data_IF_442948292616
#
_entry.id   IF_442948292616
#
_cell.length_a   1.000
_cell.length_b   1.000
_cell.length_c   1.000
_cell.angle_alpha   90.00
_cell.angle_beta   90.00
_cell.angle_gamma   90.00
#
_symmetry.space_group_name_H-M   'P 1'
#
loop_
_entity.id
_entity.type
_entity.pdbx_description
1 polymer ?
#
# COMPACT_ATOMS: atom_id res chain seq x y z
N UNK A 1 5.14 8.38 8.64
CA UNK A 1 4.43 10.20 8.54
C UNK A 1 3.85 10.94 8.41
N UNK A 2 3.09 10.24 7.45
CA UNK A 2 1.36 10.84 7.24
C UNK A 2 0.69 10.74 8.80
N UNK A 3 0.25 9.89 9.68
CA UNK A 3 -0.31 9.86 10.57
C UNK A 3 -0.13 11.12 11.60
N UNK A 4 1.10 11.50 11.96
CA UNK A 4 1.64 13.05 12.26
C UNK A 4 1.12 13.80 11.72
N UNK A 5 1.45 13.99 10.48
CA UNK A 5 1.03 14.88 9.78
C UNK A 5 -0.23 16.00 9.85
N UNK A 6 -1.38 14.59 10.13
CA UNK A 6 -2.77 14.39 10.05
C UNK A 6 -3.14 14.43 11.15
N UNK A 7 -2.25 14.71 12.99
CA UNK A 7 -3.16 14.89 13.92
C UNK A 7 -3.46 13.13 14.61
N UNK A 8 -2.84 12.08 13.73
CA UNK A 8 -3.83 11.18 14.31
C UNK A 8 -3.01 10.41 15.62
N UNK A 9 -1.35 10.82 15.44
CA UNK A 9 -0.67 10.47 16.61
C UNK A 9 0.16 11.89 17.37
N UNK A 10 0.55 11.79 18.73
CA UNK A 10 0.81 12.74 19.01
C UNK A 10 2.58 12.92 18.85
N UNK A 11 3.16 11.57 18.81
CA UNK A 11 4.45 11.77 17.99
C UNK A 11 4.93 11.06 16.58
N UNK A 12 6.07 10.85 16.07
CA UNK A 12 6.16 10.34 14.77
C UNK A 12 5.97 8.72 15.86
N UNK A 13 5.91 7.60 15.16
CA UNK A 13 5.81 6.35 15.26
C UNK A 13 7.37 5.76 15.98
N UNK A 14 8.06 6.05 15.10
CA UNK A 14 9.96 6.24 15.67
C UNK A 14 9.98 6.73 16.93
N UNK A 15 9.61 7.46 17.63
CA UNK A 15 9.52 8.09 18.55
C UNK A 15 8.77 7.18 19.81
N UNK A 16 7.22 6.88 19.23
CA UNK A 16 6.42 6.00 20.37
C UNK A 16 7.34 5.02 20.90
N UNK A 17 8.25 4.14 19.44
CA UNK A 17 8.64 2.41 20.05
C UNK A 17 9.63 2.87 21.28
N UNK A 18 9.82 4.02 20.93
CA UNK A 18 11.44 4.66 22.26
C UNK A 18 10.97 4.93 24.05
N UNK A 19 9.45 5.02 23.85
CA UNK A 19 9.08 5.57 25.02
C UNK A 19 8.54 4.61 25.79
N UNK A 20 8.53 3.27 25.53
CA UNK A 20 8.36 1.90 26.52
C UNK A 20 9.48 1.56 27.56
N UNK A 21 8.58 2.68 28.91
CA UNK A 21 9.32 2.41 30.09
C UNK A 21 9.22 3.21 31.04
N UNK A 22 7.97 4.27 31.22
CA UNK A 22 8.36 5.92 31.63
C UNK A 22 6.80 5.95 32.50
N UNK A 23 6.04 5.45 31.66
CA UNK A 23 4.49 6.08 31.60
C UNK A 23 3.79 5.57 32.92
N UNK A 24 3.39 6.13 33.66
CA UNK A 24 2.38 6.34 35.11
C UNK A 24 1.08 6.00 34.75
N UNK A 25 0.70 5.88 33.48
CA UNK A 25 -0.43 5.91 33.22
C UNK A 25 -0.68 4.31 31.80
N UNK A 26 -1.44 3.55 32.34
CA UNK A 26 -0.88 2.13 32.11
C UNK A 26 -2.14 2.08 30.99
N UNK A 27 -3.43 3.18 30.50
CA UNK A 27 -4.30 3.19 29.42
C UNK A 27 -3.73 3.71 28.54
N UNK A 28 -3.03 4.22 28.52
CA UNK A 28 -2.42 5.08 27.91
C UNK A 28 -1.08 4.41 27.08
N UNK A 29 -0.57 3.44 27.95
CA UNK A 29 0.80 2.72 27.39
C UNK A 29 -0.17 0.97 26.80
N UNK A 30 -1.05 1.02 27.20
CA UNK A 30 -2.03 -0.08 26.22
C UNK A 30 -2.26 0.40 25.23
N UNK A 31 -2.46 1.45 24.72
CA UNK A 31 -3.38 2.39 23.52
C UNK A 31 -1.78 2.52 22.25
N UNK A 32 -0.71 2.81 23.38
CA UNK A 32 0.46 2.34 22.41
C UNK A 32 1.10 1.54 22.04
N UNK A 33 1.01 0.37 23.06
CA UNK A 33 1.45 -1.18 22.43
C UNK A 33 0.56 -1.60 21.27
N UNK A 34 -1.04 -1.42 21.58
CA UNK A 34 -1.78 -1.88 20.95
C UNK A 34 -1.37 -0.92 19.31
N UNK A 35 -1.03 0.53 18.86
CA UNK A 35 -0.95 0.84 17.67
C UNK A 35 0.34 0.86 17.57
N UNK A 36 1.32 0.02 18.09
CA UNK A 36 2.70 -0.32 17.97
C UNK A 36 2.43 -1.92 17.33
N UNK A 37 2.00 -2.57 17.88
CA UNK A 37 1.70 -3.89 17.29
C UNK A 37 0.91 -3.93 15.94
N UNK A 38 -0.17 -3.48 16.05
CA UNK A 38 -1.33 -3.07 14.75
C UNK A 38 -0.17 -2.19 13.58
N UNK A 39 0.30 -1.48 13.81
CA UNK A 39 2.02 -0.97 12.99
C UNK A 39 2.85 -1.78 12.24
N UNK A 40 3.35 -2.84 12.91
CA UNK A 40 3.95 -3.93 12.40
C UNK A 40 2.98 -5.25 12.19
N UNK A 41 2.12 -5.04 12.33
CA UNK A 41 1.30 -6.17 11.32
C UNK A 41 0.78 -5.76 10.34
N UNK A 42 0.60 -4.26 10.22
CA UNK A 42 0.51 -3.58 8.59
C UNK A 42 1.99 -3.20 7.95
N UNK A 43 2.87 -3.32 8.02
CA UNK A 43 4.39 -3.28 7.76
C UNK A 43 4.49 -4.42 7.57
N UNK A 44 4.20 -5.76 8.28
CA UNK A 44 4.38 -7.11 7.61
C UNK A 44 3.63 -7.60 6.36
N UNK A 45 2.53 -6.91 6.31
CA UNK A 45 1.75 -7.09 5.29
C UNK A 45 2.12 -6.35 4.09
N UNK A 46 2.84 -5.21 3.67
CA UNK A 46 3.02 -4.73 3.24
C UNK A 46 4.31 -4.83 2.69
N UNK A 47 4.77 -5.39 3.12
CA UNK A 47 6.28 -6.11 2.75
C UNK A 47 6.02 -7.46 1.44
N UNK A 48 5.18 -8.52 2.33
CA UNK A 48 4.44 -9.56 1.54
C UNK A 48 3.62 -9.13 0.11
N UNK A 49 3.07 -8.20 0.56
CA UNK A 49 1.81 -7.35 -0.76
C UNK A 49 2.90 -6.93 -1.70
N UNK A 50 3.90 -6.09 -1.34
CA UNK A 50 4.77 -5.29 -2.30
C UNK A 50 5.43 -6.72 -3.49
N UNK A 51 6.00 -7.34 -2.58
CA UNK A 51 6.95 -8.28 -2.99
C UNK A 51 6.08 -9.36 -3.99
N UNK A 52 4.33 -9.61 -3.94
CA UNK A 52 4.03 -10.58 -4.72
C UNK A 52 2.90 -10.02 -5.98
N UNK A 53 3.26 -7.95 -5.61
CA UNK A 53 2.82 -7.66 -6.57
C UNK A 53 3.90 -7.47 -7.63
N UNK A 54 4.82 -7.33 -7.29
CA UNK A 54 5.90 -6.70 -7.94
C UNK A 54 6.39 -7.99 -8.89
N UNK A 55 6.13 -9.16 -8.15
CA UNK A 55 6.43 -10.42 -9.28
C UNK A 55 5.01 -10.21 -10.19
N UNK A 56 4.33 -10.22 -9.66
CA UNK A 56 2.68 -10.36 -10.89
C UNK A 56 3.13 -9.31 -11.62
N UNK A 57 3.44 -8.18 -11.34
CA UNK A 57 3.64 -6.72 -12.31
C UNK A 57 4.79 -7.11 -13.59
N UNK A 58 6.03 -8.03 -12.93
CA UNK A 58 7.00 -8.43 -13.66
C UNK A 58 6.84 -9.60 -14.67
N UNK A 59 5.72 -10.43 -14.04
CA UNK A 59 4.69 -11.46 -15.00
C UNK A 59 4.19 -11.04 -16.02
N UNK A 60 3.53 -10.12 -15.69
CA UNK A 60 2.11 -9.11 -16.42
C UNK A 60 3.30 -8.83 -17.77
N UNK A 61 4.24 -7.82 -17.17
CA UNK A 61 5.17 -6.95 -18.24
C UNK A 61 6.12 -8.43 -19.70
N UNK A 62 6.13 -9.02 -19.34
CA UNK A 62 7.09 -9.92 -20.13
C UNK A 62 6.37 -10.80 -21.06
N UNK A 63 4.55 -10.59 -21.21
CA UNK A 63 4.00 -10.89 -22.68
C UNK A 63 3.27 -9.74 -23.17
N UNK A 64 4.15 -8.47 -23.25
CA UNK A 64 3.71 -7.49 -24.18
C UNK A 64 4.77 -7.30 -25.00
N UNK A 65 4.20 -7.39 -26.39
CA UNK A 65 4.66 -7.31 -27.59
C UNK A 65 6.58 -6.58 -27.47
N UNK A 66 7.46 -7.42 -28.44
CA UNK A 66 8.82 -6.76 -28.28
C UNK A 66 8.88 -5.67 -29.25
N UNK A 67 7.86 -4.85 -29.88
CA UNK A 67 7.70 -3.77 -30.70
C UNK A 67 7.18 -2.66 -30.05
N UNK A 68 6.42 -2.73 -29.03
CA UNK A 68 6.03 -1.54 -28.12
C UNK A 68 7.09 -0.55 -27.75
N UNK A 69 6.69 0.41 -27.88
CA UNK A 69 7.63 1.37 -27.29
C UNK A 69 7.51 1.49 -25.44
N UNK A 70 8.60 1.67 -24.66
CA UNK A 70 8.84 1.51 -23.33
C UNK A 70 7.83 2.07 -22.54
N UNK A 71 7.34 1.26 -21.99
CA UNK A 71 5.51 1.07 -21.43
C UNK A 71 6.15 2.20 -20.12
N UNK A 72 5.68 3.27 -19.88
CA UNK A 72 5.67 3.91 -18.66
C UNK A 72 5.11 2.71 -17.31
N UNK A 73 5.93 2.32 -16.69
CA UNK A 73 5.31 1.63 -15.64
C UNK A 73 4.95 2.78 -14.33
N UNK A 74 3.89 3.06 -13.97
CA UNK A 74 2.88 3.55 -12.92
C UNK A 74 2.23 2.86 -11.96
N UNK A 75 2.73 3.04 -10.71
CA UNK A 75 2.00 2.27 -9.71
C UNK A 75 1.35 3.48 -9.07
N UNK A 76 0.45 3.31 -7.86
CA UNK A 76 -0.33 4.04 -7.25
C UNK A 76 -0.81 3.53 -5.73
N UNK A 77 -0.52 3.83 -4.72
CA UNK A 77 -1.02 3.70 -3.57
C UNK A 77 -1.65 4.20 -3.29
N UNK A 78 -2.90 4.39 -2.67
CA UNK A 78 -3.74 5.31 -1.95
C UNK A 78 -3.95 5.08 -0.45
N UNK A 79 -3.29 6.12 0.96
CA UNK A 79 -3.60 5.75 2.16
C UNK A 79 -4.96 6.18 2.50
N UNK A 80 -5.82 6.11 2.72
CA UNK A 80 -7.32 6.77 3.72
C UNK A 80 -7.35 6.56 5.04
N UNK A 81 -7.53 7.73 5.53
CA UNK A 81 -7.70 7.89 6.76
C UNK A 81 -9.12 8.61 7.53
N UNK A 82 -9.63 7.59 7.87
CA UNK A 82 -10.85 8.26 8.56
C UNK A 82 -11.73 6.90 9.47
N UNK A 83 -12.72 6.94 9.37
CA UNK A 83 -13.85 5.81 10.18
C UNK A 83 -14.33 4.65 9.15
N UNK A 84 -14.57 5.07 8.14
CA UNK A 84 -14.39 4.16 6.51
C UNK A 84 -13.77 4.35 5.57
N UNK A 85 -13.56 3.39 4.74
CA UNK A 85 -13.01 3.58 3.62
C UNK A 85 -14.00 4.55 2.41
N UNK A 86 -15.82 4.90 2.46
CA UNK A 86 -16.69 5.73 1.96
C UNK A 86 -16.54 7.07 3.11
N UNK A 87 -16.44 7.40 3.78
CA UNK A 87 -16.35 8.42 4.63
C UNK A 87 -14.63 8.73 5.31
N UNK A 88 -13.77 8.32 4.52
CA UNK A 88 -12.29 9.22 4.75
C UNK A 88 -12.24 10.45 4.53
N UNK A 89 -11.99 10.88 5.93
CA UNK A 89 -11.24 12.05 6.41
C UNK A 89 -10.20 12.92 5.51
N UNK A 90 -9.07 12.07 5.12
CA UNK A 90 -7.87 12.55 4.73
C UNK A 90 -7.74 11.36 4.02
N UNK A 91 -7.24 11.77 2.56
CA UNK A 91 -6.63 10.73 1.20
C UNK A 91 -5.25 11.37 0.99
N UNK A 92 -4.21 10.18 1.00
CA UNK A 92 -3.24 10.74 0.53
C UNK A 92 -2.65 9.57 -1.11
N UNK A 93 -2.47 9.74 -1.91
CA UNK A 93 -1.78 9.13 -2.90
C UNK A 93 -0.41 9.37 -2.98
N UNK A 94 0.35 7.96 -3.53
CA UNK A 94 1.40 8.08 -3.80
C UNK A 94 1.52 7.08 -5.21
N UNK A 95 1.85 8.19 -6.21
CA UNK A 95 2.50 7.69 -7.66
C UNK A 95 4.30 7.25 -7.47
N UNK A 96 4.16 6.08 -7.77
CA UNK A 96 5.64 5.79 -8.26
C UNK A 96 5.40 5.43 -9.50
N UNK A 97 6.53 6.13 -10.31
CA UNK A 97 6.62 6.44 -11.70
C UNK A 97 7.98 5.55 -12.25
N UNK A 98 8.25 5.18 -13.23
CA UNK A 98 9.46 5.06 -13.96
C UNK A 98 9.96 3.65 -13.15
N UNK A 99 9.39 2.80 -12.77
CA UNK A 99 9.80 1.51 -11.93
C UNK A 99 10.20 0.58 -13.24
N UNK A 100 11.52 -0.04 -12.98
CA UNK A 100 11.68 -1.28 -13.87
C UNK A 100 11.27 -2.63 -13.58
N UNK A 101 10.66 -3.03 -14.00
CA UNK A 101 9.77 -4.52 -13.81
C UNK A 101 10.77 -5.91 -14.24
N UNK A 102 11.82 -5.92 -13.42
CA UNK A 102 12.40 -7.49 -13.70
C UNK A 102 11.81 -8.34 -12.59
N UNK A 103 12.16 -9.97 -13.47
CA UNK A 103 11.66 -11.13 -12.73
C UNK A 103 13.06 -11.24 -11.93
N UNK A 104 12.82 -11.47 -10.43
CA UNK A 104 14.09 -11.64 -9.43
C UNK A 104 14.38 -13.09 -9.97
N UNK A 105 15.45 -13.21 -10.14
CA UNK A 105 16.17 -14.75 -10.57
C UNK A 105 16.13 -15.17 -12.07
N UNK A 106 15.39 -14.38 -12.44
CA UNK A 106 15.71 -14.91 -14.03
C UNK A 106 16.89 -13.84 -14.10
N UNK A 107 18.43 -14.18 -14.07
CA UNK A 107 19.65 -14.02 -14.92
C UNK A 107 19.23 -13.36 -16.62
N UNK A 108 19.47 -12.18 -16.20
CA UNK A 108 19.22 -11.93 -17.94
C UNK A 108 20.57 -12.60 -18.49
N UNK A 109 20.21 -13.76 -19.16
CA UNK A 109 20.75 -14.55 -19.71
C UNK A 109 21.51 -13.84 -20.89
N UNK A 110 22.94 -13.92 -21.25
CA UNK A 110 23.00 -12.65 -21.49
C UNK A 110 23.38 -12.79 -23.31
N UNK A 111 22.48 -11.94 -24.10
CA UNK A 111 22.31 -12.10 -25.42
C UNK A 111 23.31 -10.91 -25.83
N UNK A 112 24.46 -10.91 -25.51
CA UNK A 112 25.33 -10.38 -26.04
C UNK A 112 26.12 -11.16 -26.24
N UNK A 113 26.21 -10.97 -28.18
CA UNK A 113 26.55 -12.14 -29.32
C UNK A 113 28.19 -12.67 -28.65
N UNK A 114 28.32 -13.79 -29.05
CA UNK A 114 29.30 -14.37 -29.80
C UNK A 114 28.46 -14.83 -30.99
N UNK A 115 28.79 -14.35 -32.32
CA UNK A 115 28.51 -14.43 -33.26
C UNK A 115 29.76 -15.72 -33.56
N UNK A 116 29.60 -16.60 -34.70
CA UNK A 116 30.52 -18.02 -35.04
C UNK A 116 31.14 -18.77 -34.21
N UNK A 117 30.38 -20.15 -34.03
CA UNK A 117 30.82 -21.26 -34.63
C UNK A 117 30.47 -22.33 -34.09
N UNK A 118 30.17 -23.01 -35.85
CA UNK A 118 29.63 -24.12 -35.78
C UNK A 118 30.11 -25.71 -35.09
N UNK A 119 29.02 -26.43 -34.68
CA UNK A 119 29.34 -27.58 -33.65
C UNK A 119 28.10 -28.81 -34.15
N UNK A 120 27.96 -29.53 -34.76
CA UNK A 120 26.80 -30.09 -34.74
C UNK A 120 27.36 -31.55 -33.39
N UNK A 121 26.37 -31.51 -32.62
CA UNK A 121 26.37 -32.39 -31.89
C UNK A 121 25.20 -32.95 -31.49
N UNK A 122 25.31 -33.50 -32.20
CA UNK A 122 23.35 -34.68 -31.78
C UNK A 122 23.94 -35.82 -30.81
N UNK A 123 24.16 -35.52 -29.46
CA UNK A 123 23.73 -37.06 -28.91
C UNK A 123 22.24 -36.75 -27.63
N UNK A 124 21.32 -37.41 -27.69
CA UNK A 124 20.42 -38.10 -26.88
C UNK A 124 21.13 -37.98 -25.33
N UNK A 125 20.49 -37.43 -24.63
CA UNK A 125 20.09 -38.03 -23.18
C UNK A 125 19.11 -37.86 -22.66
N UNK A 126 18.03 -39.61 -22.45
CA UNK A 126 16.80 -39.46 -21.98
C UNK A 126 17.77 -39.33 -20.38
N UNK A 127 17.32 -38.55 -19.28
CA UNK A 127 17.48 -38.66 -17.91
C UNK A 127 15.95 -38.47 -17.25
N UNK A 128 15.50 -39.19 -17.08
CA UNK A 128 14.21 -39.45 -15.75
C UNK A 128 14.49 -38.90 -14.12
N UNK A 129 14.39 -37.99 -13.44
CA UNK A 129 14.47 -38.10 -12.19
C UNK A 129 12.69 -38.10 -11.46
N UNK A 130 12.28 -38.81 -11.62
CA UNK A 130 11.12 -39.55 -10.62
C UNK A 130 11.43 -38.63 -8.64
N UNK A 131 10.64 -39.01 -8.05
CA UNK A 131 10.19 -38.48 -6.58
C UNK A 131 11.10 -37.19 -5.90
N UNK A 132 10.22 -36.90 -5.16
CA UNK A 132 10.02 -37.77 -3.69
C UNK A 132 9.03 -36.98 -3.13
N UNK A 133 7.85 -37.37 -2.29
CA UNK A 133 7.02 -36.71 -1.87
C UNK A 133 7.50 -36.41 -0.23
N UNK A 134 7.47 -35.03 -0.13
CA UNK A 134 8.14 -34.19 1.70
C UNK A 134 6.85 -33.92 2.57
N UNK A 135 6.17 -34.88 2.88
CA UNK A 135 5.15 -34.81 3.93
C UNK A 135 6.09 -34.99 5.08
N UNK A 136 5.72 -33.16 6.21
CA UNK A 136 6.37 -33.10 7.13
C UNK A 136 5.18 -32.78 7.87
N UNK A 137 4.64 -33.49 8.64
CA UNK A 137 4.46 -33.58 10.16
C UNK A 137 4.10 -32.52 10.68
N UNK A 138 2.52 -32.54 11.64
CA UNK A 138 1.85 -31.32 12.28
C UNK A 138 2.54 -31.37 13.57
N UNK A 139 3.12 -30.23 14.16
CA UNK A 139 3.84 -30.13 15.49
C UNK A 139 2.38 -29.36 16.13
N UNK A 140 1.68 -30.47 16.61
CA UNK A 140 1.30 -30.09 17.72
C UNK A 140 1.78 -29.39 19.10
N UNK A 141 0.76 -28.71 19.80
CA UNK A 141 1.48 -28.07 20.94
C UNK A 141 1.32 -26.38 21.01
N UNK A 142 0.62 -26.03 22.00
CA UNK A 142 -0.37 -26.50 22.95
C UNK A 142 -1.27 -25.11 23.35
N UNK A 143 -2.60 -25.50 23.59
CA UNK A 143 -3.57 -24.61 23.77
C UNK A 143 -3.16 -24.71 26.31
N UNK A 144 -2.83 -23.44 25.81
CA UNK A 144 -2.98 -23.21 27.42
C UNK A 144 -3.88 -21.77 27.21
N UNK A 145 -5.10 -22.26 28.53
CA UNK A 145 -5.99 -21.25 28.60
C UNK A 145 -5.85 -20.66 29.75
N UNK A 146 -5.42 -19.05 29.30
CA UNK A 146 -5.21 -18.21 29.89
C UNK A 146 -6.76 -17.40 30.46
N UNK A 147 -7.02 -18.00 31.32
CA UNK A 147 -8.60 -17.86 32.24
C UNK A 147 -7.98 -15.69 32.40
N UNK A 148 -8.40 -15.02 31.63
CA UNK A 148 -8.49 -13.34 32.62
C UNK A 148 -9.81 -13.07 32.47
N UNK A 149 -10.04 -13.18 33.83
CA UNK A 149 -11.08 -13.04 34.62
C UNK A 149 -11.31 -11.03 34.50
N UNK A 150 -11.90 -10.95 33.24
CA UNK A 150 -12.30 -9.26 33.66
C UNK A 150 -13.50 -8.79 33.79
N UNK A 151 -14.13 -8.82 35.06
CA UNK A 151 -15.39 -8.50 36.02
C UNK A 151 -15.82 -7.29 35.08
N UNK A 152 -17.14 -7.62 35.03
CA UNK A 152 -18.28 -6.31 34.01
C UNK A 152 -18.23 -4.98 34.88
N UNK A 153 -17.89 -4.04 34.32
CA UNK A 153 -18.70 -2.75 34.61
C UNK A 153 -19.63 -2.45 33.92
N UNK A 154 -20.60 -3.04 33.98
CA UNK A 154 -21.75 -2.12 33.25
C UNK A 154 -22.28 -0.87 33.77
N UNK A 155 -21.75 -0.09 33.26
CA UNK A 155 -22.53 1.32 33.11
C UNK A 155 -23.73 1.44 32.09
N UNK A 156 -24.87 1.36 32.58
CA UNK A 156 -26.16 1.94 32.01
C UNK A 156 -26.25 3.33 31.77
N UNK A 157 -26.15 3.47 30.58
CA UNK A 157 -26.34 5.27 29.88
C UNK A 157 -27.51 4.99 29.09
N UNK A 158 -28.77 5.08 29.20
CA UNK A 158 -29.42 5.81 28.59
C UNK A 158 -29.40 7.27 28.25
N UNK A 159 -29.37 7.47 27.40
CA UNK A 159 -28.56 8.89 26.82
C UNK A 159 -29.40 9.38 25.52
N UNK A 160 -31.49 9.23 25.24
CA UNK A 160 -31.95 9.72 24.51
C UNK A 160 -31.54 11.30 24.25
N UNK A 161 -30.97 11.93 22.87
CA UNK A 161 -31.93 12.96 22.72
C UNK A 161 -31.43 13.18 20.63
N UNK A 162 -32.98 13.22 20.39
CA UNK A 162 -33.60 14.11 20.00
C UNK A 162 -32.80 14.94 18.77
N UNK A 163 -33.10 15.36 17.50
CA UNK A 163 -33.18 16.14 16.33
C UNK A 163 -32.23 17.61 16.73
N UNK A 164 -31.18 18.10 15.69
CA UNK A 164 -31.84 19.11 15.25
C UNK A 164 -31.65 18.78 13.83
N UNK A 165 -32.45 19.25 12.34
CA UNK A 165 -32.21 20.04 11.19
C UNK A 165 -31.51 21.16 10.96
N UNK A 166 -30.73 21.38 9.90
CA UNK A 166 -30.43 22.77 10.12
C UNK A 166 -28.52 22.91 9.37
N UNK A 167 -27.97 22.78 8.40
CA UNK A 167 -28.23 24.13 7.94
C UNK A 167 -27.32 24.08 6.19
N UNK A 168 -27.94 24.87 5.15
CA UNK A 168 -27.32 24.68 3.61
C UNK A 168 -26.15 25.66 3.81
N UNK A 169 -24.85 25.55 3.80
CA UNK A 169 -24.32 26.62 3.08
C UNK A 169 -23.43 26.88 1.88
N UNK A 170 -24.19 27.30 1.17
CA UNK A 170 -23.88 27.65 0.05
C UNK A 170 -23.09 29.23 0.08
N UNK A 171 -21.57 28.62 0.22
CA UNK A 171 -20.56 29.65 0.46
C UNK A 171 -19.05 29.40 -0.82
N UNK A 172 -19.66 30.01 -1.73
CA UNK A 172 -18.72 30.65 -2.97
C UNK A 172 -17.11 31.27 -2.56
N UNK A 173 -16.30 30.51 -3.12
CA UNK A 173 -15.19 31.09 -3.30
C UNK A 173 -14.50 31.35 -4.34
N UNK A 174 -14.45 32.11 -5.09
CA UNK A 174 -13.84 32.83 -6.17
C UNK A 174 -12.35 33.10 -5.99
N UNK A 175 -11.67 31.92 -5.70
CA UNK A 175 -10.10 32.48 -5.57
C UNK A 175 -9.39 32.73 -7.42
N UNK A 176 -9.64 33.89 -7.88
CA UNK A 176 -8.67 34.35 -8.57
C UNK A 176 -7.06 34.37 -7.93
N UNK A 177 -6.26 33.64 -8.60
CA UNK A 177 -4.59 33.33 -8.26
C UNK A 177 -4.34 33.61 -9.36
N UNK A 178 -3.54 35.22 -9.21
CA UNK A 178 -2.75 35.41 -10.78
C UNK A 178 -1.38 35.39 -10.83
N UNK A 179 -1.13 35.36 -11.46
CA UNK A 179 0.30 35.18 -12.24
C UNK A 179 1.38 35.98 -11.39
N UNK A 180 2.62 34.94 -11.25
CA UNK A 180 3.54 35.89 -11.12
C UNK A 180 4.91 35.13 -11.49
N UNK A 181 5.20 35.56 -12.73
CA UNK A 181 6.28 35.22 -13.80
C UNK A 181 7.97 36.07 -13.54
N UNK A 182 8.54 34.95 -12.82
CA UNK A 182 10.15 35.80 -12.24
C UNK A 182 10.82 35.07 -13.26
N UNK A 183 11.12 36.11 -13.80
CA UNK A 183 12.49 35.69 -15.14
C UNK A 183 13.42 36.23 -14.49
N UNK A 184 14.78 35.34 -13.43
CA UNK A 184 15.68 36.26 -13.69
C UNK A 184 17.22 35.68 -14.86
N UNK A 185 17.13 36.49 -15.50
CA UNK A 185 18.12 36.51 -16.53
C UNK A 185 19.60 36.70 -15.38
N UNK A 186 20.28 35.60 -15.53
CA UNK A 186 21.98 36.02 -14.86
C UNK A 186 22.75 35.25 -15.95
N UNK A 187 23.70 36.02 -16.81
CA UNK A 187 24.73 36.14 -17.80
C UNK A 187 25.81 35.39 -17.26
N UNK A 188 26.23 34.11 -16.79
CA UNK A 188 27.69 33.34 -16.43
C UNK A 188 27.97 32.43 -17.94
N UNK A 189 29.14 33.28 -17.90
CA UNK A 189 30.08 32.83 -19.47
C UNK A 189 31.06 32.17 -18.66
N UNK A 190 30.64 30.68 -18.30
CA UNK A 190 31.48 29.88 -17.98
C UNK A 190 32.36 29.13 -19.18
N UNK A 191 33.49 28.83 -19.36
CA UNK A 191 34.28 28.31 -20.03
C UNK A 191 34.19 26.53 -20.28
N UNK A 192 33.96 26.24 -21.10
CA UNK A 192 34.02 24.82 -21.13
C UNK A 192 34.72 23.92 -21.23
N UNK A 193 34.88 23.03 -20.01
CA UNK A 193 35.37 21.75 -19.74
C UNK A 193 34.57 20.73 -20.37
N UNK A 194 34.95 19.96 -21.62
CA UNK A 194 34.23 18.43 -22.08
C UNK A 194 33.99 17.43 -21.21
N UNK A 195 33.33 17.50 -20.19
CA UNK A 195 32.97 16.44 -19.32
C UNK A 195 31.95 15.17 -20.74
N UNK A 196 32.90 14.20 -20.86
CA UNK A 196 32.13 12.85 -21.25
C UNK A 196 30.63 13.21 -21.34
N UNK A 197 29.68 12.99 -22.47
CA UNK A 197 28.72 13.20 -22.32
C UNK A 197 27.47 11.53 -22.12
N UNK A 198 27.20 11.56 -20.76
CA UNK A 198 26.47 10.38 -20.01
C UNK A 198 24.85 10.59 -20.64
N UNK A 199 24.63 9.57 -21.09
CA UNK A 199 22.84 8.68 -21.55
C UNK A 199 22.43 10.09 -21.27
N UNK A 200 22.02 10.82 -22.49
CA UNK A 200 20.60 12.01 -22.76
C UNK A 200 19.26 11.19 -21.41
N UNK A 201 19.08 12.04 -20.47
CA UNK A 201 18.36 11.87 -19.92
C UNK A 201 17.05 12.62 -20.21
N UNK A 202 16.38 12.37 -21.25
CA UNK A 202 14.77 13.09 -22.13
C UNK A 202 14.57 13.36 -20.59
N UNK A 203 13.98 14.46 -20.55
CA UNK A 203 13.06 14.80 -19.46
C UNK A 203 11.19 14.42 -19.77
N UNK A 204 11.13 14.06 -18.49
CA UNK A 204 9.48 13.09 -19.01
C UNK A 204 8.80 14.14 -19.24
N UNK A 205 7.85 13.64 -20.16
CA UNK A 205 6.68 14.28 -20.91
C UNK A 205 5.72 14.97 -19.72
N UNK A 206 5.68 16.25 -19.43
CA UNK A 206 4.97 17.11 -18.78
C UNK A 206 3.74 17.14 -19.12
N UNK A 207 2.86 15.91 -18.30
CA UNK A 207 1.70 16.25 -18.19
C UNK A 207 0.96 17.20 -17.70
N UNK A 208 -0.19 17.92 -18.53
CA UNK A 208 -0.68 19.12 -18.20
C UNK A 208 -1.43 18.31 -16.34
N UNK A 209 -1.41 19.54 -15.65
CA UNK A 209 -1.82 19.57 -14.17
C UNK A 209 -3.74 19.10 -14.49
N UNK A 210 -4.53 20.28 -15.62
CA UNK A 210 -5.46 19.25 -15.61
C UNK A 210 -6.24 17.77 -16.12
N UNK A 211 -4.99 17.49 -17.00
CA UNK A 211 -5.04 16.22 -17.35
C UNK A 211 -4.78 14.82 -16.29
N UNK A 212 -3.73 15.49 -15.55
CA UNK A 212 -3.28 14.49 -13.95
C UNK A 212 -4.77 14.83 -13.02
N UNK A 213 -5.51 15.96 -13.12
CA UNK A 213 -6.62 15.76 -11.87
C UNK A 213 -7.88 15.26 -12.63
N UNK A 214 -7.81 14.91 -13.63
CA UNK A 214 -8.99 14.26 -14.85
C UNK A 214 -8.75 12.48 -14.32
N UNK A 215 -7.59 12.36 -14.62
CA UNK A 215 -6.79 10.99 -14.57
C UNK A 215 -7.33 10.50 -12.95
N UNK A 216 -6.76 11.28 -12.11
CA UNK A 216 -7.13 11.41 -10.63
C UNK A 216 -8.67 10.74 -9.72
N UNK A 217 -9.53 11.89 -10.76
CA UNK A 217 -10.73 11.34 -10.57
C UNK A 217 -11.41 10.20 -11.22
N UNK A 218 -10.88 9.89 -12.36
CA UNK A 218 -11.13 8.63 -13.00
C UNK A 218 -10.74 7.57 -12.07
N UNK A 219 -9.50 7.30 -11.65
CA UNK A 219 -8.89 6.55 -10.86
C UNK A 219 -9.66 6.68 -9.38
N UNK A 220 -9.84 7.37 -8.73
CA UNK A 220 -10.90 7.27 -7.62
C UNK A 220 -12.08 7.04 -8.28
N UNK A 221 -13.20 7.25 -9.65
CA UNK A 221 -14.06 6.62 -9.49
C UNK A 221 -13.97 4.91 -9.81
N UNK A 222 -13.23 5.08 -10.50
CA UNK A 222 -12.98 3.46 -10.41
C UNK A 222 -12.28 2.17 -9.19
N UNK A 223 -11.92 3.14 -8.09
CA UNK A 223 -11.73 2.38 -7.07
C UNK A 223 -12.78 2.16 -6.43
N UNK A 224 -13.25 3.34 -6.23
CA UNK A 224 -14.35 3.47 -5.47
C UNK A 224 -16.05 2.71 -5.86
N UNK A 225 -15.90 2.68 -7.30
CA UNK A 225 -16.57 1.15 -8.09
C UNK A 225 -16.41 -0.27 -7.36
N UNK A 226 -15.13 -0.36 -7.40
CA UNK A 226 -14.38 -1.68 -6.73
C UNK A 226 -14.88 -2.36 -5.94
N UNK A 227 -14.64 -1.01 -5.17
CA UNK A 227 -14.83 -1.02 -3.40
C UNK A 227 -16.45 -1.67 -3.11
N UNK A 228 -16.87 -0.60 -3.61
CA UNK A 228 -18.21 -0.79 -3.64
C UNK A 228 -18.81 -2.42 -4.25
N UNK A 229 -18.45 -2.35 -5.48
CA UNK A 229 -18.55 -4.08 -5.85
C UNK A 229 -17.69 -5.30 -5.34
N UNK A 230 -16.64 -5.13 -4.55
CA UNK A 230 -16.12 -6.01 -3.12
C UNK A 230 -17.07 -5.87 -2.53
N UNK A 231 -17.77 -5.09 -1.99
CA UNK A 231 -18.67 -5.17 -0.58
C UNK A 231 -20.17 -5.96 -1.05
N UNK A 232 -20.53 -5.37 -2.28
CA UNK A 232 -21.40 -5.84 -2.20
C UNK A 232 -21.37 -7.52 -2.69
N UNK A 233 -19.85 -8.19 -2.87
CA UNK A 233 -19.53 -9.67 -3.48
C UNK A 233 -19.73 -10.54 -1.98
N UNK A 234 -19.95 -9.83 -0.99
CA UNK A 234 -20.04 -10.60 0.52
C UNK A 234 -18.21 -10.43 0.85
N UNK A 235 -17.19 -10.39 -0.15
CA UNK A 235 -15.73 -10.27 0.66
C UNK A 235 -15.36 -8.68 0.73
N UNK A 236 -16.11 -8.32 1.14
CA UNK A 236 -15.86 -6.46 1.67
C UNK A 236 -15.64 -6.98 3.34
N UNK A 237 -14.53 -5.72 3.35
CA UNK A 237 -13.78 -5.98 5.13
C UNK A 237 -15.27 -5.62 5.97
N UNK A 238 -16.60 -5.21 5.65
CA UNK A 238 -17.48 -5.03 6.87
C UNK A 238 -17.88 -6.66 6.92
N UNK A 239 -17.94 -7.17 6.11
CA UNK A 239 -18.03 -8.90 6.64
C UNK A 239 -17.31 -9.74 7.72
N UNK A 240 -16.07 -9.00 7.44
CA UNK A 240 -15.17 -9.30 8.57
C UNK A 240 -14.46 -8.69 9.64
N UNK A 241 -15.37 -7.66 9.72
CA UNK A 241 -15.61 -6.62 11.21
C UNK A 241 -17.01 -7.26 11.89
N UNK A 242 -17.82 -8.02 10.89
CA UNK A 242 -18.36 -8.82 12.23
C UNK A 242 -18.31 -9.45 13.11
N UNK A 243 -18.34 -8.84 14.38
CA UNK A 243 -17.67 -9.75 15.73
C UNK A 243 -18.51 -10.76 15.67
N UNK A 244 -17.55 -11.97 15.44
CA UNK A 244 -18.42 -13.30 15.71
C UNK A 244 -19.40 -13.12 17.22
N UNK A 245 -20.48 -12.99 16.51
CA UNK A 245 -21.66 -13.25 17.22
C UNK A 245 -21.76 -14.83 17.62
N UNK A 246 -21.57 -14.64 19.19
CA UNK A 246 -20.99 -15.39 19.98
C UNK A 246 -22.60 -16.34 20.19
N UNK A 247 -23.06 -17.33 19.74
CA UNK A 247 -24.48 -17.82 19.82
C UNK A 247 -24.54 -17.99 21.31
N UNK A 248 -25.96 -17.34 21.17
CA UNK A 248 -26.02 -17.10 23.04
C UNK A 248 -27.18 -18.81 22.91
N UNK A 249 -25.87 -19.76 23.12
CA UNK A 249 -26.79 -20.86 23.78
C UNK A 249 -26.11 -21.92 24.12
N UNK A 250 -24.49 -21.40 25.12
CA UNK A 250 -24.04 -22.82 25.51
C UNK A 250 -23.58 -22.35 27.12
N UNK A 251 -24.59 -22.01 27.86
CA UNK A 251 -25.17 -22.05 29.02
C UNK A 251 -26.07 -22.47 29.37
N UNK A 252 -26.34 -24.03 29.84
CA UNK A 252 -27.56 -24.51 30.83
C UNK A 252 -27.65 -26.44 30.29
N UNK A 253 -26.43 -27.20 30.91
CA UNK A 253 -26.93 -28.61 30.89
C UNK A 253 -25.85 -28.82 32.43
N UNK A 254 -26.73 -28.01 33.64
CA UNK A 254 -26.50 -29.35 34.75
C UNK A 254 -27.07 -30.38 34.91
#
# INVERSE_FOLDING_TARGET
MVLFLKNQTPLPVQQLCRMSGKNTNTKAAKQRTELLNAFDTLSSHLTTTFTALSTALARSSSKENKDASPVDHRAYVAILLGPSLGTAKSKVFLGVDQFDARIWGMQEEQTGGNDDEDEDTDEDDESGSEAESGDEEATSDEEGPSDSESEGSEGESDGESDDEDGSDNDGGSSHTSETEEATSKENGKILAIEVPRGPRIVAPPTVSFAEEQRFLQNAERLLSRTLAAADASGYGLASEMRTSHIPPGFLART
#
